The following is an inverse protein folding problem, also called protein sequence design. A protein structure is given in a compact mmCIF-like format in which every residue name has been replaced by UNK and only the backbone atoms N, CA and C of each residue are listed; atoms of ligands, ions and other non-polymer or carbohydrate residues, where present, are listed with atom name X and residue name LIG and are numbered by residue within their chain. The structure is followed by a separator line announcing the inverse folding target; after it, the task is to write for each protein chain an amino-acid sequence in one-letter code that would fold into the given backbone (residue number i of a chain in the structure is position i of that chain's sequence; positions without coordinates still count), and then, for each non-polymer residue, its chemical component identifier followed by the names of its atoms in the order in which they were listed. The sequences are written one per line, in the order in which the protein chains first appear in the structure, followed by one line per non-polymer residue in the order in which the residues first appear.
data_IF_528506423794
#
_entry.id   IF_528506423794
#
_cell.length_a   1.000
_cell.length_b   1.000
_cell.length_c   1.000
_cell.angle_alpha   90.00
_cell.angle_beta   90.00
_cell.angle_gamma   90.00
#
_symmetry.space_group_name_H-M   'P 1'
#
loop_
_entity.id
_entity.type
_entity.pdbx_description
1 polymer ?
#
# COMPACT_ATOMS: atom_id res chain seq x y z
N UNK A 1 -22.14 21.53 18.14
CA UNK A 1 -20.98 21.00 17.69
C UNK A 1 -20.46 21.01 16.51
N UNK A 2 -19.09 21.19 16.73
CA UNK A 2 -18.08 21.73 16.08
C UNK A 2 -17.74 20.61 14.60
N UNK A 3 -18.74 20.72 13.42
CA UNK A 3 -18.52 19.64 12.22
C UNK A 3 -16.77 19.81 12.21
N UNK A 4 -16.37 18.61 11.66
CA UNK A 4 -15.23 18.35 10.59
C UNK A 4 -14.85 19.44 9.37
N UNK A 5 -13.53 20.07 9.91
CA UNK A 5 -13.22 20.72 8.94
C UNK A 5 -12.75 20.04 7.67
N UNK A 6 -13.15 20.27 6.39
CA UNK A 6 -12.94 19.70 4.95
C UNK A 6 -12.48 20.55 3.94
N UNK A 7 -12.30 21.87 4.67
CA UNK A 7 -11.60 23.22 3.82
C UNK A 7 -10.03 22.72 3.66
N UNK A 8 -9.34 22.40 4.90
CA UNK A 8 -8.17 21.75 4.66
C UNK A 8 -7.74 20.78 4.06
N UNK A 9 -6.23 20.33 3.32
CA UNK A 9 -5.84 19.35 3.01
C UNK A 9 -5.41 18.58 4.27
N UNK A 10 -5.51 17.06 4.05
CA UNK A 10 -6.35 16.57 2.78
C UNK A 10 -7.53 16.51 2.44
N UNK A 11 -8.27 16.81 3.41
CA UNK A 11 -9.80 16.72 3.58
C UNK A 11 -10.47 17.44 2.45
N UNK A 12 -10.01 18.45 1.95
CA UNK A 12 -10.29 19.21 0.65
C UNK A 12 -10.76 18.42 -0.40
N UNK A 13 -9.93 17.14 -0.44
CA UNK A 13 -9.44 16.51 -1.63
C UNK A 13 -11.08 15.64 -1.74
N UNK A 14 -11.81 15.07 -0.40
CA UNK A 14 -12.92 14.21 -0.54
C UNK A 14 -13.61 14.59 -1.37
N UNK A 15 -14.88 13.92 -2.00
CA UNK A 15 -15.83 13.83 -2.54
C UNK A 15 -17.00 13.88 -1.59
N UNK A 16 -18.48 14.47 -1.73
CA UNK A 16 -19.35 14.64 -0.43
C UNK A 16 -19.79 13.13 -0.13
N UNK A 17 -19.91 11.92 -0.55
CA UNK A 17 -20.21 10.70 -0.26
C UNK A 17 -18.96 10.12 0.92
N UNK A 18 -17.77 10.46 0.33
CA UNK A 18 -16.43 10.35 1.03
C UNK A 18 -16.34 11.16 2.55
N UNK A 19 -16.49 12.37 2.51
CA UNK A 19 -17.02 13.19 3.60
C UNK A 19 -18.32 12.88 4.69
N UNK A 20 -19.05 12.78 3.85
CA UNK A 20 -19.90 11.53 4.44
C UNK A 20 -19.70 10.77 5.29
N UNK A 21 -19.01 9.69 4.97
CA UNK A 21 -18.96 8.41 5.62
C UNK A 21 -17.88 8.89 6.82
N UNK A 22 -16.77 9.41 6.24
CA UNK A 22 -15.73 9.97 7.05
C UNK A 22 -16.55 10.84 8.22
N UNK A 23 -17.41 11.64 8.46
CA UNK A 23 -18.21 12.25 9.21
C UNK A 23 -19.08 11.37 10.52
N UNK A 24 -19.07 10.39 9.57
CA UNK A 24 -20.24 9.65 10.52
C UNK A 24 -19.25 8.81 11.52
N UNK A 25 -18.30 8.51 10.64
CA UNK A 25 -17.33 7.71 11.22
C UNK A 25 -16.22 8.16 12.20
N UNK A 26 -16.40 9.00 12.34
CA UNK A 26 -15.47 9.95 13.88
C UNK A 26 -15.81 10.18 14.66
N UNK A 27 -15.60 9.69 15.66
CA UNK A 27 -15.99 10.05 17.31
C UNK A 27 -15.43 11.74 17.76
N UNK A 28 -15.15 12.24 18.73
CA UNK A 28 -15.45 12.92 19.09
C UNK A 28 -14.96 12.76 20.78
N UNK A 29 -13.28 12.52 21.52
CA UNK A 29 -12.99 12.12 22.38
C UNK A 29 -12.12 13.02 23.30
N UNK A 30 -12.88 13.09 24.54
CA UNK A 30 -11.68 14.07 25.52
C UNK A 30 -10.84 13.71 26.58
N UNK A 31 -9.90 14.14 26.74
CA UNK A 31 -8.83 13.85 27.91
C UNK A 31 -8.54 14.92 28.52
N UNK A 32 -8.76 14.46 29.64
CA UNK A 32 -7.96 15.44 31.13
C UNK A 32 -6.37 16.04 30.82
N UNK A 33 -6.60 17.27 31.78
CA UNK A 33 -4.66 17.55 31.82
C UNK A 33 -4.46 16.06 32.27
N UNK A 34 -3.19 16.08 31.81
CA UNK A 34 -1.84 14.64 31.71
C UNK A 34 -2.51 13.45 31.63
N UNK A 35 -3.49 13.25 31.02
CA UNK A 35 -4.32 12.02 30.61
C UNK A 35 -3.21 11.13 29.53
N UNK A 36 -3.25 10.24 29.50
CA UNK A 36 -2.29 9.35 28.72
C UNK A 36 -3.59 9.31 27.22
N UNK A 37 -3.55 9.62 26.22
CA UNK A 37 -4.16 9.42 24.96
C UNK A 37 -3.95 8.06 24.25
N UNK A 38 -2.57 7.64 24.32
CA UNK A 38 -1.62 6.67 23.43
C UNK A 38 -0.38 6.25 24.18
N UNK A 39 -0.65 4.95 24.43
CA UNK A 39 0.45 4.18 25.15
C UNK A 39 1.28 4.13 24.19
N UNK A 40 2.83 3.81 24.62
CA UNK A 40 3.70 2.73 23.57
C UNK A 40 3.50 1.75 23.21
N UNK A 41 3.53 0.81 22.36
CA UNK A 41 3.09 -0.85 21.95
C UNK A 41 1.56 -0.38 21.96
N UNK A 42 0.42 0.45 22.12
CA UNK A 42 -1.08 0.46 22.22
C UNK A 42 -1.16 -0.60 20.59
N UNK A 43 -2.07 -1.06 20.26
CA UNK A 43 -2.61 -1.00 18.66
C UNK A 43 -3.42 -0.23 18.41
N UNK A 44 -2.92 -0.27 17.11
CA UNK A 44 -3.50 1.73 16.15
C UNK A 44 -5.22 1.66 15.67
N UNK A 45 -6.04 1.94 16.53
CA UNK A 45 -7.48 1.96 15.92
C UNK A 45 -7.86 3.44 14.85
N UNK A 46 -7.06 4.10 15.72
CA UNK A 46 -7.64 5.34 15.10
C UNK A 46 -6.20 6.58 14.61
N UNK A 47 -6.92 7.57 13.58
CA UNK A 47 -5.93 8.33 13.36
C UNK A 47 -7.03 9.59 14.21
N UNK A 48 -5.74 10.18 15.19
CA UNK A 48 -6.02 11.29 16.02
C UNK A 48 -5.97 12.66 15.13
N UNK A 49 -6.83 13.88 15.39
CA UNK A 49 -6.62 15.22 15.49
C UNK A 49 -7.23 15.63 16.15
N UNK A 50 -6.26 16.83 16.46
CA UNK A 50 -6.67 18.26 18.05
C UNK A 50 -7.56 19.05 17.21
N UNK A 51 -8.56 19.09 18.00
CA UNK A 51 -9.35 19.83 18.07
C UNK A 51 -9.07 21.42 18.68
N UNK A 52 -8.63 20.94 20.12
CA UNK A 52 -8.51 21.34 20.84
C UNK A 52 -7.81 21.14 22.07
N UNK A 53 -6.53 21.70 22.70
CA UNK A 53 -5.57 21.90 23.41
C UNK A 53 -4.59 21.49 23.44
N UNK A 54 -3.66 20.68 23.60
CA UNK A 54 -1.87 20.50 23.10
C UNK A 54 -1.93 19.22 24.22
N UNK A 55 -1.13 18.12 22.57
CA UNK A 55 -1.02 16.71 22.59
C UNK A 55 1.04 17.12 22.90
N UNK A 56 1.15 16.05 23.69
CA UNK A 56 2.78 15.99 23.54
C UNK A 56 3.13 14.28 22.78
N UNK A 57 4.00 13.90 22.37
CA UNK A 57 4.68 12.70 21.88
C UNK A 57 5.93 12.93 22.80
N UNK A 58 6.08 11.30 23.40
CA UNK A 58 7.13 11.03 24.72
C UNK A 58 7.36 9.86 24.13
N UNK A 59 8.62 9.84 24.59
CA UNK A 59 9.46 8.04 23.88
C UNK A 59 9.70 7.52 25.57
N UNK A 60 10.51 6.61 25.62
CA UNK A 60 10.71 5.42 26.72
C UNK A 60 11.05 6.33 28.07
N UNK A 61 11.77 7.29 27.86
CA UNK A 61 12.68 7.43 29.22
C UNK A 61 11.96 9.02 29.45
N UNK A 62 10.56 9.63 28.66
CA UNK A 62 9.93 10.51 28.81
C UNK A 62 10.81 11.81 28.25
N UNK A 63 11.13 12.27 27.44
CA UNK A 63 11.68 13.04 26.74
C UNK A 63 10.50 14.01 25.61
N UNK A 64 10.17 15.39 25.85
CA UNK A 64 9.30 15.05 24.50
C UNK A 64 10.17 15.02 23.05
N UNK A 65 9.39 14.52 22.45
CA UNK A 65 9.82 14.59 20.66
C UNK A 65 8.73 15.64 19.95
N UNK A 66 7.51 15.62 20.24
CA UNK A 66 6.98 16.39 19.33
C UNK A 66 5.78 17.14 20.35
N UNK A 67 5.11 18.28 19.78
CA UNK A 67 4.20 18.81 20.34
C UNK A 67 2.89 19.18 19.01
N UNK A 68 1.73 18.68 19.46
CA UNK A 68 0.81 18.69 18.74
C UNK A 68 -0.51 19.91 18.96
N UNK A 69 -0.88 20.58 18.02
CA UNK A 69 -1.38 21.62 18.10
C UNK A 69 -2.85 21.81 17.70
N UNK A 70 -4.01 22.51 17.90
CA UNK A 70 -5.28 22.06 17.39
C UNK A 70 -5.17 22.45 15.40
N UNK A 71 -6.13 21.18 14.77
CA UNK A 71 -5.67 21.16 13.48
C UNK A 71 -4.55 19.54 13.26
N UNK A 72 -3.35 19.57 13.86
CA UNK A 72 -2.52 18.58 13.41
C UNK A 72 -3.01 17.64 13.60
N UNK A 73 -2.63 16.10 12.93
CA UNK A 73 -2.94 14.68 13.04
C UNK A 73 -1.25 14.22 13.42
N UNK A 74 -1.34 13.90 14.66
CA UNK A 74 -0.56 12.96 15.41
C UNK A 74 -0.09 11.55 14.75
N UNK A 75 1.27 11.07 14.00
CA UNK A 75 1.75 9.88 14.11
C UNK A 75 0.87 9.27 12.79
N UNK A 76 0.70 10.10 11.60
CA UNK A 76 0.45 9.14 10.30
C UNK A 76 0.81 7.86 9.78
N UNK A 77 2.17 7.57 10.74
CA UNK A 77 3.06 6.10 10.53
C UNK A 77 2.07 5.14 10.80
N UNK A 78 1.23 5.62 11.79
CA UNK A 78 0.62 4.51 12.42
C UNK A 78 -0.70 4.03 11.55
N UNK A 79 -1.21 4.57 10.69
CA UNK A 79 -1.97 3.93 9.39
C UNK A 79 -1.15 2.75 8.83
N UNK A 80 0.21 2.49 8.56
CA UNK A 80 0.86 1.30 8.18
C UNK A 80 1.54 0.50 8.73
N UNK A 81 2.01 0.83 10.54
CA UNK A 81 2.62 0.17 11.41
C UNK A 81 0.84 -0.73 12.14
N UNK A 82 1.28 -1.76 13.28
CA UNK A 82 0.42 -2.30 13.68
C UNK A 82 0.56 -1.74 15.84
N UNK A 83 1.22 -1.29 16.01
CA UNK A 83 1.46 -0.49 17.35
C UNK A 83 2.22 0.85 16.86
N UNK A 84 2.10 1.75 18.02
CA UNK A 84 2.50 3.16 18.23
C UNK A 84 4.23 2.84 18.82
N UNK A 85 5.31 3.63 18.42
CA UNK A 85 6.13 3.79 19.14
C UNK A 85 6.39 4.21 20.13
N UNK A 86 5.66 5.36 20.04
CA UNK A 86 5.73 6.72 21.24
C UNK A 86 4.27 6.38 22.66
N UNK A 87 4.30 7.31 23.40
CA UNK A 87 3.78 7.61 24.25
C UNK A 87 2.89 9.15 23.78
N UNK A 88 1.43 9.53 23.77
CA UNK A 88 1.03 10.65 23.51
C UNK A 88 0.17 11.03 25.07
N UNK A 89 0.96 12.16 25.01
CA UNK A 89 -0.24 12.62 26.58
C UNK A 89 -0.66 14.07 26.57
N UNK A 90 -1.83 14.18 26.81
CA UNK A 90 -2.79 15.61 26.82
C UNK A 90 -1.44 16.37 27.87
N UNK A 91 -1.21 17.84 27.38
CA UNK A 91 -0.27 18.67 27.86
C UNK A 91 -1.59 19.52 28.51
N UNK A 92 -2.98 19.77 28.36
CA UNK A 92 -3.98 20.52 29.35
C UNK A 92 -5.78 19.24 28.76
N UNK A 93 -6.46 19.96 29.06
CA UNK A 93 -8.02 19.32 28.51
C UNK A 93 -7.97 19.71 27.41
N UNK A 94 -7.93 18.29 26.74
CA UNK A 94 -7.77 18.30 24.94
C UNK A 94 -8.82 17.32 24.72
N UNK A 95 -9.72 18.10 23.29
CA UNK A 95 -10.59 17.42 22.69
C UNK A 95 -10.16 16.96 21.09
N UNK A 96 -10.15 15.67 20.79
CA UNK A 96 -9.31 14.91 19.52
C UNK A 96 -10.65 14.18 18.99
N UNK A 97 -10.39 14.64 17.31
CA UNK A 97 -11.34 13.90 16.49
C UNK A 97 -10.66 12.57 16.34
N UNK A 98 -11.68 11.12 16.94
CA UNK A 98 -11.06 9.38 16.81
C UNK A 98 -11.50 9.44 15.41
N UNK A 99 -10.70 9.08 14.24
CA UNK A 99 -11.12 8.70 12.83
C UNK A 99 -10.62 7.42 12.92
N UNK A 100 -11.15 6.21 12.75
CA UNK A 100 -11.11 5.03 12.98
C UNK A 100 -10.17 4.46 11.44
N UNK A 101 -8.75 3.76 11.91
CA UNK A 101 -7.95 3.29 10.64
C UNK A 101 -8.19 2.92 9.29
N UNK A 102 -9.48 1.88 9.70
CA UNK A 102 -9.83 1.52 8.26
C UNK A 102 -10.47 2.58 7.49
N UNK A 103 -11.59 3.49 8.21
CA UNK A 103 -11.99 4.40 7.20
C UNK A 103 -11.01 5.11 6.10
N UNK A 104 -9.56 5.78 6.66
CA UNK A 104 -8.93 6.38 6.61
C UNK A 104 -8.13 5.50 5.72
N UNK A 105 -7.82 4.40 5.96
CA UNK A 105 -6.82 3.39 4.43
C UNK A 105 -8.41 3.20 3.42
N UNK A 106 -9.08 3.01 3.65
CA UNK A 106 -10.20 2.93 2.71
C UNK A 106 -10.22 4.31 1.76
N UNK A 107 -10.11 5.18 2.41
CA UNK A 107 -9.94 6.64 1.38
C UNK A 107 -8.52 6.94 1.00
N UNK A 108 -7.45 6.55 1.41
CA UNK A 108 -6.45 6.83 0.50
C UNK A 108 -6.36 5.35 -0.46
N UNK A 109 -7.08 4.66 -0.74
CA UNK A 109 -7.10 3.59 -1.43
C UNK A 109 -8.52 3.71 -2.29
N UNK A 110 -9.32 4.65 -2.63
CA UNK A 110 -10.45 5.23 -3.32
C UNK A 110 -10.30 6.37 -3.97
N UNK A 111 -8.81 7.67 -3.06
CA UNK A 111 -9.16 8.62 -3.20
C UNK A 111 -7.40 8.90 -3.42
N UNK A 112 -6.78 9.14 -4.57
CA UNK A 112 -5.12 9.04 -5.17
C UNK A 112 -4.80 10.88 -4.42
N UNK A 113 -5.35 11.58 -4.74
CA UNK A 113 -5.37 12.88 -3.68
C UNK A 113 -5.20 13.16 -2.48
N UNK A 114 -6.48 12.38 -1.95
CA UNK A 114 -6.24 11.92 -0.31
C UNK A 114 -4.70 10.98 -0.10
N UNK A 115 -5.10 9.94 -0.63
CA UNK A 115 -3.59 9.05 -0.44
C UNK A 115 -2.04 10.02 -0.63
N UNK A 116 -2.17 10.91 -1.57
CA UNK A 116 -0.47 11.63 -1.48
C UNK A 116 -0.35 12.18 -0.69
N UNK A 117 -1.18 13.00 0.01
CA UNK A 117 -0.63 14.00 1.34
C UNK A 117 -0.57 13.18 2.58
N UNK A 118 -0.97 11.81 2.63
CA UNK A 118 -0.45 11.07 3.98
C UNK A 118 0.98 10.59 3.48
N UNK A 119 1.35 10.21 1.71
CA UNK A 119 2.15 9.27 1.78
C UNK A 119 3.43 10.60 1.51
N UNK A 120 3.22 11.54 1.13
CA UNK A 120 4.10 12.92 1.13
C UNK A 120 4.57 13.01 2.62
N UNK A 121 3.73 13.16 3.72
CA UNK A 121 4.18 13.50 5.18
C UNK A 121 4.52 12.51 5.91
N UNK A 122 4.60 11.09 5.56
CA UNK A 122 5.68 9.97 5.98
C UNK A 122 6.42 9.98 5.16
N UNK A 123 6.94 10.66 3.73
CA UNK A 123 8.22 10.59 3.49
C UNK A 123 8.79 11.27 3.75
N UNK A 124 8.47 12.57 4.35
CA UNK A 124 9.11 13.74 5.15
C UNK A 124 9.35 13.43 6.21
N UNK A 125 8.57 13.01 7.13
CA UNK A 125 9.00 12.74 8.21
C UNK A 125 9.99 11.33 8.54
N UNK A 126 10.00 10.56 7.51
CA UNK A 126 11.19 9.43 7.68
C UNK A 126 12.38 9.75 7.64
N UNK A 127 12.38 10.78 6.26
CA UNK A 127 13.99 11.66 6.03
C UNK A 127 14.29 12.62 7.16
N UNK A 128 13.68 13.39 7.84
CA UNK A 128 13.54 14.42 8.96
C UNK A 128 14.00 13.62 10.36
N UNK A 129 13.99 12.64 10.59
CA UNK A 129 13.90 12.08 11.96
C UNK A 129 14.70 11.02 12.19
N UNK A 130 15.64 10.72 10.89
CA UNK A 130 16.65 9.66 11.21
C UNK A 130 17.99 9.94 10.02
N UNK A 131 19.09 9.75 10.64
CA UNK A 131 20.23 9.71 10.07
C UNK A 131 20.21 7.83 9.88
N UNK A 132 18.79 6.94 9.55
CA UNK A 132 19.11 6.12 9.61
C UNK A 132 17.96 5.45 8.62
N UNK A 133 19.54 4.57 7.67
CA UNK A 133 19.39 4.59 5.95
C UNK A 133 17.66 4.16 5.84
N UNK A 134 17.25 2.96 7.00
CA UNK A 134 16.05 2.41 6.57
C UNK A 134 14.71 3.02 6.14
N UNK A 135 14.76 4.77 6.60
CA UNK A 135 12.99 5.12 6.23
C UNK A 135 13.60 5.99 4.83
N UNK A 136 14.94 5.78 4.32
CA UNK A 136 14.92 6.69 3.38
C UNK A 136 14.19 5.70 2.22
N UNK A 137 14.56 4.30 2.70
CA UNK A 137 13.89 3.06 1.70
C UNK A 137 12.74 3.28 1.36
N UNK A 138 12.13 3.36 2.38
CA UNK A 138 10.19 3.27 2.72
C UNK A 138 9.59 4.51 2.39
N UNK A 139 10.38 5.64 2.10
CA UNK A 139 10.26 7.02 1.84
C UNK A 139 9.71 7.01 0.30
N UNK A 140 10.79 6.26 -0.52
CA UNK A 140 11.14 5.91 -1.71
C UNK A 140 9.55 5.45 -2.13
N UNK A 141 9.22 4.34 -1.63
CA UNK A 141 7.97 3.42 -1.91
C UNK A 141 6.83 4.76 -1.82
N UNK A 142 7.33 5.42 -0.83
CA UNK A 142 5.97 6.37 -0.49
C UNK A 142 5.51 7.56 -1.80
N UNK A 143 6.76 7.67 -2.37
CA UNK A 143 6.29 8.80 -3.45
C UNK A 143 6.70 8.24 -4.61
N UNK A 144 7.44 7.08 -4.33
CA UNK A 144 7.09 6.08 -6.43
C UNK A 144 5.82 6.13 -6.65
N UNK A 145 5.38 6.32 -8.01
CA UNK A 145 4.50 5.97 -8.76
C UNK A 145 3.94 4.51 -9.59
N UNK A 146 3.08 4.19 -9.93
CA UNK A 146 2.91 2.60 -10.94
C UNK A 146 3.54 2.97 -11.79
N UNK A 147 3.70 3.87 -12.77
CA UNK A 147 4.33 4.31 -13.51
C UNK A 147 5.74 4.16 -13.88
N UNK A 148 6.43 4.09 -12.34
CA UNK A 148 7.85 3.27 -12.65
C UNK A 148 8.58 2.26 -12.55
N UNK A 149 7.74 1.44 -12.31
CA UNK A 149 7.92 0.05 -11.95
C UNK A 149 6.41 -0.52 -12.96
N UNK A 150 5.46 -0.63 -13.56
CA UNK A 150 4.75 -1.42 -13.97
C UNK A 150 5.36 -2.35 -14.93
N UNK A 151 4.48 -3.44 -15.86
CA UNK A 151 5.35 -4.25 -16.83
C UNK A 151 4.09 -3.87 -18.19
N UNK A 152 4.39 -2.93 -19.09
CA UNK A 152 3.42 -2.71 -20.42
C UNK A 152 3.46 -4.17 -20.66
N UNK A 153 1.91 -4.43 -21.31
CA UNK A 153 1.46 -5.19 -22.37
C UNK A 153 2.00 -5.53 -23.68
N UNK A 154 2.61 -6.48 -24.19
CA UNK A 154 2.79 -6.21 -25.83
C UNK A 154 2.01 -6.08 -26.21
N UNK A 155 0.85 -7.48 -26.24
CA UNK A 155 -0.45 -7.72 -27.05
C UNK A 155 -1.54 -7.86 -26.40
N UNK A 156 -2.46 -7.41 -26.20
CA UNK A 156 -4.16 -7.76 -25.88
C UNK A 156 -4.74 -9.10 -26.96
N UNK A 157 -4.55 -9.89 -26.37
CA UNK A 157 -5.34 -11.21 -27.16
C UNK A 157 -6.74 -11.57 -26.78
N UNK A 158 -7.09 -12.40 -28.12
CA UNK A 158 -8.88 -12.66 -27.99
C UNK A 158 -9.17 -13.37 -26.95
N UNK A 159 -10.31 -13.32 -25.94
CA UNK A 159 -10.70 -14.57 -25.22
C UNK A 159 -10.85 -15.70 -26.02
N UNK A 160 -10.67 -16.17 -27.06
CA UNK A 160 -11.15 -17.13 -27.60
C UNK A 160 -10.03 -17.73 -28.39
N UNK A 161 -8.52 -17.28 -27.89
CA UNK A 161 -7.80 -18.20 -28.55
C UNK A 161 -7.80 -19.25 -27.13
N UNK A 162 -7.06 -20.35 -27.85
CA UNK A 162 -7.02 -21.56 -26.80
C UNK A 162 -6.07 -21.38 -25.61
N UNK A 163 -6.32 -22.81 -24.79
CA UNK A 163 -5.30 -22.83 -23.36
C UNK A 163 -4.10 -22.70 -24.33
N UNK A 164 -4.06 -23.67 -25.03
CA UNK A 164 -2.37 -24.17 -25.61
C UNK A 164 -1.96 -22.45 -25.97
N UNK A 165 -2.80 -21.96 -26.87
CA UNK A 165 -2.15 -20.94 -27.49
C UNK A 165 -1.61 -19.89 -26.38
N UNK A 166 -2.39 -20.02 -25.70
CA UNK A 166 -2.27 -18.65 -23.95
C UNK A 166 -0.80 -19.15 -23.36
N UNK A 167 -1.24 -20.37 -23.28
CA UNK A 167 0.53 -20.79 -22.82
C UNK A 167 1.49 -20.38 -23.88
N UNK A 168 1.52 -20.65 -24.89
CA UNK A 168 2.36 -20.63 -25.65
C UNK A 168 2.82 -18.90 -25.52
N UNK A 169 1.54 -18.22 -26.05
CA UNK A 169 2.26 -16.37 -25.45
C UNK A 169 2.73 -16.03 -24.12
N UNK A 170 2.29 -16.58 -22.90
CA UNK A 170 3.01 -16.48 -21.92
C UNK A 170 4.52 -16.83 -22.17
N UNK A 171 4.99 -18.16 -22.34
CA UNK A 171 6.08 -18.64 -22.12
C UNK A 171 6.90 -17.66 -23.41
N UNK A 172 6.37 -17.16 -24.19
CA UNK A 172 7.22 -16.44 -25.43
C UNK A 172 7.37 -14.87 -24.95
N UNK A 173 6.20 -14.04 -24.25
CA UNK A 173 6.31 -12.95 -23.60
C UNK A 173 7.38 -13.45 -22.25
N UNK A 174 7.67 -14.53 -21.85
CA UNK A 174 8.84 -14.80 -20.49
C UNK A 174 7.21 -14.31 -19.18
N UNK A 175 5.88 -13.65 -19.29
CA UNK A 175 5.06 -13.56 -18.59
C UNK A 175 4.20 -14.16 -17.62
N UNK A 176 4.05 -14.36 -16.61
CA UNK A 176 3.36 -15.53 -15.42
C UNK A 176 1.72 -15.17 -15.65
N UNK A 177 1.49 -14.05 -16.41
CA UNK A 177 0.19 -13.58 -16.68
C UNK A 177 -0.11 -13.15 -18.07
N UNK A 178 -1.60 -13.18 -18.72
CA UNK A 178 -1.88 -12.77 -19.78
C UNK A 178 -3.11 -11.80 -19.56
N UNK A 179 -3.07 -10.85 -20.45
CA UNK A 179 -4.27 -10.43 -20.51
C UNK A 179 -5.20 -10.24 -22.07
N UNK A 180 -6.61 -10.82 -22.00
CA UNK A 180 -7.78 -10.98 -22.98
C UNK A 180 -8.72 -9.96 -22.82
N UNK A 181 -9.32 -10.02 -24.09
CA UNK A 181 -10.28 -8.92 -24.18
C UNK A 181 -11.85 -10.09 -24.81
N UNK A 182 -12.55 -9.83 -23.89
CA UNK A 182 -13.71 -10.87 -24.28
C UNK A 182 -15.28 -9.59 -24.25
N UNK A 183 -16.08 -10.08 -25.22
CA UNK A 183 -17.40 -9.42 -25.61
C UNK A 183 -17.30 -8.04 -24.67
N UNK A 184 -16.18 -7.16 -24.77
CA UNK A 184 -15.60 -5.58 -24.18
C UNK A 184 -15.49 -5.73 -23.08
N UNK A 185 -14.83 -7.12 -22.26
CA UNK A 185 -14.26 -7.01 -21.27
C UNK A 185 -13.06 -7.28 -20.97
N UNK A 186 -11.92 -6.72 -19.88
CA UNK A 186 -10.93 -7.56 -20.25
C UNK A 186 -11.29 -8.47 -19.06
N UNK A 187 -10.19 -9.81 -19.50
CA UNK A 187 -9.82 -10.82 -18.77
C UNK A 187 -8.56 -11.01 -18.31
N UNK A 188 -8.07 -11.50 -17.20
CA UNK A 188 -7.02 -11.94 -16.38
C UNK A 188 -6.72 -13.60 -16.62
N UNK A 189 -5.71 -13.96 -17.28
CA UNK A 189 -5.11 -15.44 -17.20
C UNK A 189 -3.70 -15.37 -16.66
N UNK A 190 -3.66 -16.87 -15.86
CA UNK A 190 -2.55 -16.48 -15.03
C UNK A 190 -1.76 -18.31 -14.71
N UNK A 191 -0.50 -18.26 -14.59
CA UNK A 191 0.12 -19.50 -14.49
C UNK A 191 -1.21 -20.50 -13.10
N UNK A 192 -1.19 -20.10 -12.39
CA UNK A 192 -2.15 -21.19 -11.20
C UNK A 192 -3.49 -21.53 -12.03
N UNK A 193 -3.91 -20.93 -13.41
CA UNK A 193 -5.11 -21.27 -13.90
C UNK A 193 -4.94 -22.27 -14.70
N UNK A 194 -4.05 -22.53 -15.12
CA UNK A 194 -3.55 -23.65 -15.95
C UNK A 194 -3.37 -24.78 -15.16
N UNK A 195 -2.55 -24.45 -13.72
CA UNK A 195 -2.35 -25.89 -12.58
C UNK A 195 -4.08 -26.32 -12.25
N UNK A 196 -4.70 -25.38 -12.24
CA UNK A 196 -5.56 -25.44 -11.43
C UNK A 196 -6.95 -26.17 -12.22
N UNK A 197 -7.08 -26.02 -13.89
CA UNK A 197 -7.80 -26.92 -15.19
C UNK A 197 -7.17 -28.40 -14.81
N UNK A 198 -6.01 -28.21 -14.29
CA UNK A 198 -5.11 -29.64 -14.92
C UNK A 198 -6.18 -30.36 -13.76
N UNK A 199 -6.04 -29.73 -12.54
CA UNK A 199 -6.48 -30.47 -10.81
C UNK A 199 -7.97 -30.84 -11.41
N UNK A 200 -8.56 -30.08 -11.84
CA UNK A 200 -9.74 -29.53 -11.73
C UNK A 200 -10.58 -30.93 -12.67
N UNK A 201 -9.58 -31.47 -14.28
CA UNK A 201 -9.99 -32.17 -14.85
C UNK A 201 -9.41 -33.69 -14.59
N UNK A 202 -8.88 -33.79 -13.66
CA UNK A 202 -8.08 -35.15 -13.14
C UNK A 202 -7.04 -35.60 -14.30
N UNK A 203 -6.51 -34.62 -14.50
CA UNK A 203 -5.30 -34.35 -15.85
C UNK A 203 -5.74 -34.48 -17.10
N UNK A 204 -7.30 -34.45 -17.65
CA UNK A 204 -7.76 -34.53 -18.92
C UNK A 204 -8.14 -33.29 -18.97
N UNK A 205 -6.68 -32.34 -19.89
CA UNK A 205 -7.33 -31.10 -20.40
C UNK A 205 -7.36 -31.06 -21.76
N UNK A 206 -8.58 -30.43 -21.82
CA UNK A 206 -8.93 -29.52 -23.54
C UNK A 206 -8.31 -28.60 -23.87
N UNK A 207 -6.92 -28.79 -24.49
CA UNK A 207 -6.12 -27.72 -24.62
C UNK A 207 -6.53 -27.15 -25.49
N UNK A 208 -7.60 -27.48 -26.74
CA UNK A 208 -8.33 -26.55 -27.49
C UNK A 208 -9.52 -25.64 -26.95
N UNK A 209 -9.54 -26.13 -25.56
CA UNK A 209 -11.01 -24.83 -25.11
C UNK A 209 -10.32 -23.21 -24.86
N UNK A 210 -11.44 -22.59 -25.13
CA UNK A 210 -11.31 -21.14 -25.52
C UNK A 210 -10.98 -20.52 -23.98
N UNK A 211 -10.39 -19.64 -23.97
CA UNK A 211 -9.76 -19.03 -22.53
C UNK A 211 -10.21 -18.39 -21.86
N UNK A 212 -11.11 -17.77 -22.44
CA UNK A 212 -12.16 -16.93 -21.63
C UNK A 212 -12.90 -17.62 -21.10
N UNK A 213 -13.43 -18.79 -20.69
CA UNK A 213 -13.96 -19.69 -19.51
C UNK A 213 -12.90 -19.61 -18.29
N UNK A 214 -11.81 -19.60 -18.54
CA UNK A 214 -11.32 -19.43 -17.54
C UNK A 214 -10.54 -17.91 -16.66
N UNK A 215 -10.82 -17.18 -17.58
CA UNK A 215 -10.70 -15.95 -17.00
C UNK A 215 -11.00 -15.26 -16.17
N UNK A 216 -10.05 -14.78 -15.26
CA UNK A 216 -11.16 -13.73 -14.16
C UNK A 216 -11.16 -12.14 -14.87
N UNK A 217 -12.71 -11.72 -14.43
CA UNK A 217 -12.90 -10.46 -15.07
C UNK A 217 -13.18 -9.52 -14.36
N UNK A 218 -13.26 -9.75 -12.71
CA UNK A 218 -13.24 -8.83 -11.81
C UNK A 218 -11.66 -8.42 -11.61
N UNK A 219 -11.62 -7.75 -12.03
CA UNK A 219 -10.24 -7.33 -11.96
C UNK A 219 -9.57 -5.91 -11.10
N UNK A 220 -8.68 -6.10 -10.11
CA UNK A 220 -8.64 -5.23 -9.04
C UNK A 220 -7.52 -4.50 -10.39
N UNK A 221 -7.74 -2.88 -10.23
CA UNK A 221 -6.88 -2.12 -10.93
C UNK A 221 -6.56 -0.89 -10.39
N UNK A 222 -5.66 -0.32 -10.99
CA UNK A 222 -4.58 1.11 -10.45
C UNK A 222 -4.56 1.86 -11.61
N UNK A 223 -4.22 3.22 -11.48
CA UNK A 223 -3.90 4.06 -12.34
C UNK A 223 -2.74 4.39 -12.89
N UNK A 224 -2.16 4.76 -13.58
CA UNK A 224 -0.32 5.21 -13.91
C UNK A 224 0.20 5.86 -12.96
N UNK A 225 -0.70 6.94 -12.67
CA UNK A 225 -0.10 8.41 -12.04
C UNK A 225 -0.95 7.48 -10.73
N UNK A 226 -1.04 6.46 -10.45
CA UNK A 226 -1.31 6.24 -9.09
C UNK A 226 0.26 5.98 -7.77
N UNK A 227 0.17 6.11 -6.38
CA UNK A 227 1.76 5.64 -6.02
C UNK A 227 1.30 4.71 -5.82
N UNK A 228 2.79 4.19 -5.90
CA UNK A 228 3.00 2.17 -6.15
C UNK A 228 2.63 1.86 -4.73
N UNK A 229 2.20 2.58 -3.47
CA UNK A 229 1.68 2.49 -2.35
C UNK A 229 0.91 1.77 -2.41
N UNK A 230 -0.07 2.36 -3.06
CA UNK A 230 -2.08 2.68 -3.25
C UNK A 230 -1.84 1.17 -4.21
N UNK A 231 -1.07 0.56 -4.90
CA UNK A 231 -1.06 -0.49 -5.37
C UNK A 231 -1.38 -1.71 -4.56
N UNK A 232 0.13 -1.47 -3.83
CA UNK A 232 0.62 -2.33 -2.47
C UNK A 232 -0.32 -2.95 -1.51
N UNK A 233 -1.05 -1.50 -1.10
CA UNK A 233 -2.41 -2.01 -0.07
C UNK A 233 -3.38 -2.83 -0.79
N UNK A 234 -3.71 -2.34 -2.57
CA UNK A 234 -5.29 -2.95 -3.38
C UNK A 234 -4.72 -4.36 -2.96
N UNK A 235 -3.47 -4.96 -3.38
CA UNK A 235 -2.90 -5.94 -3.36
C UNK A 235 -3.11 -7.18 -2.32
N UNK A 236 -2.62 -6.50 -1.32
CA UNK A 236 -2.59 -6.76 0.45
C UNK A 236 -4.18 -7.41 0.45
N UNK A 237 -5.03 -5.76 0.72
CA UNK A 237 -6.06 -6.14 1.07
C UNK A 237 -7.29 -7.22 0.17
N UNK A 238 -7.00 -6.97 -0.90
CA UNK A 238 -7.44 -8.39 -1.77
C UNK A 238 -6.81 -9.60 -1.95
N UNK A 239 -5.80 -9.62 -1.09
CA UNK A 239 -4.77 -11.03 -1.07
C UNK A 239 -4.55 -11.24 -2.80
N UNK A 240 -4.29 -10.56 -3.50
CA UNK A 240 -3.80 -10.86 -5.02
C UNK A 240 -2.15 -10.11 -4.98
N UNK A 241 -1.46 -11.10 -6.09
CA UNK A 241 0.15 -10.33 -6.21
C UNK A 241 0.46 -9.44 -7.37
N UNK A 242 -0.76 -9.26 -7.99
CA UNK A 242 -0.83 -8.05 -9.23
C UNK A 242 -2.09 -7.88 -9.34
N UNK A 243 -2.26 -6.02 -9.89
CA UNK A 243 -2.83 -5.45 -10.39
C UNK A 243 -2.80 -5.34 -11.59
N UNK A 244 -3.92 -4.59 -12.43
CA UNK A 244 -3.79 -4.18 -13.92
C UNK A 244 -3.57 -2.65 -13.86
N UNK A 245 -2.79 -2.13 -14.83
CA UNK A 245 -2.50 -0.91 -14.74
C UNK A 245 -3.37 -0.15 -15.89
N UNK A 246 -4.23 0.96 -15.50
CA UNK A 246 -4.65 1.50 -16.27
C UNK A 246 -4.24 3.26 -16.45
N UNK A 247 -4.65 3.48 -17.69
CA UNK A 247 -4.85 4.96 -18.03
C UNK A 247 -5.91 5.09 -18.76
N UNK A 248 -5.96 6.23 -18.26
CA UNK A 248 -7.65 6.98 -18.89
C UNK A 248 -8.78 5.48 -18.95
N UNK A 249 -8.95 4.97 -18.12
CA UNK A 249 -9.66 3.70 -18.22
C UNK A 249 -8.94 2.75 -19.19
N UNK A 250 -8.22 2.55 -19.52
CA UNK A 250 -7.74 2.05 -20.63
C UNK A 250 -7.17 0.80 -19.79
N UNK A 251 -6.60 -0.67 -20.07
CA UNK A 251 -5.32 -1.30 -19.71
C UNK A 251 -4.43 -1.64 -20.43
N UNK A 252 -3.59 -0.89 -19.80
CA UNK A 252 -1.86 -0.80 -20.82
C UNK A 252 -1.05 -1.45 -19.67
N UNK A 253 -0.99 -2.35 -18.92
CA UNK A 253 0.12 -3.22 -18.54
C UNK A 253 -0.33 -3.71 -17.11
N UNK A 254 0.45 -4.78 -16.43
CA UNK A 254 -0.05 -5.37 -15.25
C UNK A 254 1.70 -4.92 -13.83
N UNK A 255 0.82 -4.05 -13.16
CA UNK A 255 2.08 -3.81 -12.14
C UNK A 255 1.76 -5.41 -10.79
N UNK A 256 3.05 -6.39 -10.71
CA UNK A 256 3.08 -7.25 -10.06
C UNK A 256 4.32 -7.14 -8.45
N UNK A 257 3.67 -7.65 -7.31
CA UNK A 257 4.51 -7.28 -6.07
C UNK A 257 5.65 -7.62 -6.07
N UNK A 258 6.45 -8.45 -7.42
CA UNK A 258 7.99 -8.56 -7.62
C UNK A 258 8.54 -7.21 -8.18
N UNK A 259 7.73 -6.65 -8.98
CA UNK A 259 8.35 -5.69 -9.78
C UNK A 259 7.78 -3.76 -8.82
N UNK A 260 7.76 -3.78 -7.56
CA UNK A 260 7.67 -3.26 -6.54
C UNK A 260 8.87 -3.71 -6.06
N UNK A 261 9.57 -4.51 -5.82
CA UNK A 261 10.61 -5.39 -4.94
C UNK A 261 11.58 -4.97 -5.73
N UNK A 262 11.84 -4.97 -6.94
CA UNK A 262 12.83 -4.62 -7.83
C UNK A 262 13.31 -3.43 -7.89
N UNK A 263 12.07 -2.51 -8.12
CA UNK A 263 11.93 -0.91 -7.72
C UNK A 263 12.76 -0.32 -6.48
N UNK A 264 11.97 -1.15 -5.39
CA UNK A 264 13.18 -0.75 -3.91
C UNK A 264 14.16 -1.08 -4.24
N UNK A 265 14.20 -2.40 -4.94
CA UNK A 265 16.28 -2.82 -4.80
C UNK A 265 17.06 -1.87 -5.37
N UNK A 266 16.93 -1.62 -7.01
CA UNK A 266 17.60 -1.05 -8.36
C UNK A 266 17.46 1.07 -7.12
N UNK A 267 16.85 1.46 -6.24
CA UNK A 267 16.81 2.61 -5.75
C UNK A 267 17.07 2.71 -4.64
N UNK A 268 17.50 1.74 -3.89
CA UNK A 268 18.13 1.62 -2.50
C UNK A 268 19.19 2.24 -3.06
N UNK A 269 20.17 3.18 -2.48
CA UNK A 269 21.77 3.33 -2.71
C UNK A 269 22.09 2.22 -1.12
N UNK A 270 21.49 2.36 -0.48
CA UNK A 270 22.32 1.13 0.27
C UNK A 270 22.29 -0.51 0.01
N UNK A 271 21.67 -0.82 -1.27
CA UNK A 271 22.02 -1.83 -1.47
C UNK A 271 23.39 -1.61 -2.46
N UNK A 272 23.43 -0.40 -3.54
CA UNK A 272 24.60 -0.43 -4.09
C UNK A 272 26.03 -0.11 -3.04
N UNK A 273 25.72 0.82 -2.01
CA UNK A 273 26.60 0.91 -1.12
C UNK A 273 27.01 -0.70 -0.39
N UNK A 274 26.07 -1.41 -0.14
CA UNK A 274 26.50 -2.73 0.66
C UNK A 274 26.96 -3.66 -0.66
N UNK A 275 26.74 -3.60 -1.40
CA UNK A 275 27.22 -4.60 -2.62
C UNK A 275 28.51 -3.91 -3.52
N UNK A 276 28.76 -2.72 -3.37
CA UNK A 276 29.93 -2.54 -3.62
C UNK A 276 31.05 -2.33 -2.60
N UNK A 277 30.93 -2.61 -1.18
CA UNK A 277 31.78 -3.00 0.31
C UNK A 277 31.68 -4.67 0.03
N UNK A 278 30.83 -5.31 -0.36
CA UNK A 278 30.65 -7.02 -0.22
C UNK A 278 31.67 -7.48 -0.92
N UNK A 279 32.48 -7.75 -0.17
CA UNK A 279 33.81 -8.78 -0.83
C UNK A 279 33.67 -10.26 -0.87
N UNK A 280 32.80 -10.60 -0.46
CA UNK A 280 32.32 -11.88 -0.59
C UNK A 280 30.99 -12.46 -0.99
N UNK A 281 31.07 -13.86 -1.10
CA UNK A 281 29.65 -14.32 -2.06
C UNK A 281 28.47 -14.18 -0.83
N UNK A 282 29.56 -14.42 0.46
CA UNK A 282 28.71 -14.86 1.53
C UNK A 282 28.09 -13.34 2.29
N UNK A 283 28.76 -12.48 1.98
CA UNK A 283 28.06 -11.23 2.50
C UNK A 283 27.03 -10.72 1.43
N UNK A 284 26.80 -11.04 0.10
CA UNK A 284 26.28 -10.56 -0.96
C UNK A 284 25.16 -11.57 -0.73
N UNK A 285 25.38 -12.82 -0.16
CA UNK A 285 23.92 -13.93 0.09
C UNK A 285 23.02 -13.04 1.59
N UNK A 286 24.14 -12.42 2.48
CA UNK A 286 23.65 -12.00 3.62
C UNK A 286 22.74 -10.14 3.57
N UNK A 287 23.16 -9.89 2.87
CA UNK A 287 22.61 -8.35 2.24
C UNK A 287 21.12 -8.95 1.31
N UNK A 288 21.56 -9.75 0.63
CA UNK A 288 20.18 -10.41 -0.33
C UNK A 288 18.92 -11.10 0.62
N UNK A 289 19.06 -11.58 1.73
CA UNK A 289 18.48 -12.25 2.59
C UNK A 289 17.70 -10.87 3.37
N UNK A 290 18.52 -10.35 3.83
CA UNK A 290 18.29 -9.01 4.60
C UNK A 290 17.35 -8.35 4.16
N UNK A 291 17.20 -7.93 2.92
CA UNK A 291 16.25 -7.53 1.82
C UNK A 291 14.89 -8.04 1.94
N UNK A 292 15.22 -9.61 1.54
CA UNK A 292 13.91 -10.41 1.63
C UNK A 292 13.34 -10.56 2.65
N UNK A 293 13.78 -10.34 3.94
CA UNK A 293 13.36 -10.58 4.96
C UNK A 293 12.97 -9.53 5.57
N UNK A 294 13.63 -7.95 5.12
CA UNK A 294 12.75 -6.56 5.59
C UNK A 294 11.53 -6.51 4.59
N UNK A 295 11.47 -6.72 3.49
CA UNK A 295 10.06 -7.04 2.69
C UNK A 295 9.18 -8.20 2.90
N UNK A 296 9.75 -9.30 3.39
CA UNK A 296 8.72 -10.12 3.90
C UNK A 296 8.07 -10.03 5.35
N UNK A 297 8.64 -9.47 6.04
CA UNK A 297 8.20 -8.41 7.26
C UNK A 297 7.01 -7.37 7.44
N UNK A 298 7.36 -6.71 6.49
CA UNK A 298 6.61 -5.75 5.61
C UNK A 298 5.26 -6.29 5.33
N UNK A 299 5.20 -7.41 4.08
CA UNK A 299 4.66 -8.17 3.64
C UNK A 299 3.53 -9.24 5.13
N UNK A 300 4.02 -9.68 5.57
CA UNK A 300 3.66 -10.30 7.09
C UNK A 300 3.11 -10.03 7.72
N UNK A 301 3.52 -8.34 8.44
CA UNK A 301 2.58 -7.46 9.79
C UNK A 301 1.29 -6.98 8.88
N UNK A 302 1.88 -7.33 7.43
CA UNK A 302 0.38 -6.85 7.43
C UNK A 302 -0.77 -8.15 6.48
N UNK A 303 -0.35 -8.73 6.56
CA UNK A 303 -1.21 -10.02 6.59
C UNK A 303 -1.74 -10.02 7.82
N UNK A 304 -0.95 -10.06 8.80
CA UNK A 304 -1.55 -10.37 10.24
C UNK A 304 -2.11 -9.78 11.11
N UNK A 305 -2.94 -8.38 10.47
CA UNK A 305 -3.65 -7.65 10.63
C UNK A 305 -5.03 -8.19 10.45
N UNK A 306 -5.38 -8.87 11.12
CA UNK A 306 -6.79 -9.47 10.95
C UNK A 306 -7.52 -10.18 12.28
#
# INVERSE_FOLDING_TARGET
MNRFDFSTAPYNSLTSLQRQTLEKATDIVFFDDQATVIQANDSIDALYIVIKGMIQEVDADGEVLALYHPSDSFDTRALFEQTYRHSFVAVDQSLLYAIPKSIIRELIEKNSEFGAYFFANIADKLQSQTGNKRDDELAGLFTAKVKDAYRPYDELYSGSISLLEAGKAMQKAKSKSLLIHHEGRIGLITESLFRDVIIQSDGIVNAHEAVHHLARFDLISVDIDDFMFTALLKMMNHRIQRVVVNKNGDPIGILEQVDILAFLSNHSHLIAEKLEVATTLDELTAVASQMTNTISALFANAMQAR
#
